data_IF_060655003431
#
_entry.id   IF_060655003431
#
_cell.length_a   1.000
_cell.length_b   1.000
_cell.length_c   1.000
_cell.angle_alpha   90.00
_cell.angle_beta   90.00
_cell.angle_gamma   90.00
#
_symmetry.space_group_name_H-M   'P 1'
#
loop_
_entity.id
_entity.type
_entity.pdbx_description
1 polymer ?
#
# COMPACT_ATOMS: atom_id res chain seq x y z
N UNK A 1 -10.22 25.65 19.69
CA UNK A 1 -9.88 24.17 18.56
C UNK A 1 -10.27 23.88 17.69
N UNK A 2 -10.54 24.16 16.56
CA UNK A 2 -10.85 24.25 15.17
C UNK A 2 -11.78 22.74 14.42
N UNK A 3 -12.88 22.43 15.31
CA UNK A 3 -13.48 21.13 14.68
C UNK A 3 -13.96 21.70 13.40
N UNK A 4 -13.59 21.72 12.14
CA UNK A 4 -13.89 21.99 10.16
C UNK A 4 -14.49 20.53 10.47
N UNK A 5 -15.75 20.52 10.43
CA UNK A 5 -16.71 19.18 9.48
C UNK A 5 -15.87 18.77 8.50
N UNK A 6 -15.24 17.47 8.22
CA UNK A 6 -15.23 17.02 7.35
C UNK A 6 -16.24 16.75 6.04
N UNK A 7 -16.37 17.67 5.63
CA UNK A 7 -17.02 17.41 4.32
C UNK A 7 -16.91 16.39 3.44
N UNK A 8 -17.41 15.40 3.68
CA UNK A 8 -17.66 14.11 2.47
C UNK A 8 -17.80 14.68 1.13
N UNK A 9 -16.55 15.07 0.81
CA UNK A 9 -16.60 15.86 -0.62
C UNK A 9 -15.97 14.33 -1.98
N UNK A 10 -17.36 13.97 -2.33
CA UNK A 10 -18.00 13.21 -3.45
C UNK A 10 -17.44 12.49 -4.22
N UNK A 11 -17.13 11.33 -3.56
CA UNK A 11 -16.47 9.99 -4.37
C UNK A 11 -17.60 9.22 -4.87
N UNK A 12 -18.68 10.18 -5.68
CA UNK A 12 -19.75 8.91 -6.61
C UNK A 12 -20.57 8.29 -6.12
N UNK A 13 -20.39 7.62 -4.52
CA UNK A 13 -21.10 6.86 -3.95
C UNK A 13 -22.26 6.93 -3.34
N UNK A 14 -23.08 6.57 -3.20
CA UNK A 14 -24.88 6.77 -3.34
C UNK A 14 -24.81 6.99 -1.50
N UNK A 15 -25.41 7.97 -1.18
CA UNK A 15 -25.57 8.51 -0.08
C UNK A 15 -26.24 7.39 1.38
N UNK A 16 -25.31 7.18 2.11
CA UNK A 16 -25.56 5.97 3.16
C UNK A 16 -27.19 6.66 3.51
N UNK A 17 -28.34 5.66 3.57
CA UNK A 17 -29.76 5.73 4.07
C UNK A 17 -29.23 5.53 6.24
N UNK A 18 -29.69 6.23 6.79
CA UNK A 18 -29.49 5.52 8.63
C UNK A 18 -30.81 4.86 8.29
N UNK A 19 -31.53 4.35 7.53
CA UNK A 19 -32.90 3.41 7.84
C UNK A 19 -32.17 2.32 7.33
N UNK A 20 -31.08 1.84 6.39
CA UNK A 20 -30.59 0.72 6.68
C UNK A 20 -29.77 0.26 6.66
N UNK A 21 -29.50 1.02 7.70
CA UNK A 21 -28.02 0.49 8.57
C UNK A 21 -28.62 -0.80 9.70
N UNK A 22 -27.45 -1.87 10.07
CA UNK A 22 -27.89 -2.80 10.60
C UNK A 22 -27.28 -2.57 11.80
N UNK A 23 -27.78 -3.18 12.82
CA UNK A 23 -27.84 -3.22 14.39
C UNK A 23 -26.24 -3.35 14.76
N UNK A 24 -25.31 -3.61 14.31
CA UNK A 24 -23.42 -3.48 14.62
C UNK A 24 -23.12 -1.76 14.24
N UNK A 25 -23.85 -1.71 12.85
CA UNK A 25 -23.48 -0.07 12.10
C UNK A 25 -24.03 1.05 13.21
N UNK A 26 -25.45 0.40 13.93
CA UNK A 26 -25.77 1.65 15.05
C UNK A 26 -25.39 1.58 15.69
N UNK A 27 -24.65 0.18 16.70
CA UNK A 27 -23.88 0.20 17.99
C UNK A 27 -22.69 0.59 17.76
N UNK A 28 -22.17 1.15 16.58
CA UNK A 28 -20.66 2.03 16.26
C UNK A 28 -19.76 0.56 16.33
N UNK A 29 -19.81 -0.60 16.38
CA UNK A 29 -19.05 -1.84 15.87
C UNK A 29 -18.83 -2.41 14.52
N UNK A 30 -19.13 -1.20 13.62
CA UNK A 30 -19.22 -1.52 12.24
C UNK A 30 -18.83 -0.33 11.27
N UNK A 31 -18.16 0.28 10.34
CA UNK A 31 -18.54 0.76 9.64
C UNK A 31 -19.73 1.20 9.42
N UNK A 32 -20.29 2.01 9.23
CA UNK A 32 -22.07 2.72 8.63
C UNK A 32 -21.41 2.79 6.62
N UNK A 33 -20.21 2.53 6.03
CA UNK A 33 -20.77 2.89 5.09
C UNK A 33 -20.08 1.37 4.22
N UNK A 34 -19.30 0.57 5.10
CA UNK A 34 -18.89 -1.20 4.36
C UNK A 34 -19.95 -2.47 5.25
N UNK A 35 -19.96 -2.04 6.67
CA UNK A 35 -20.61 -2.79 7.49
C UNK A 35 -19.19 -3.77 8.37
N UNK A 36 -18.02 -3.38 7.71
CA UNK A 36 -16.63 -3.93 8.43
C UNK A 36 -16.44 -3.33 9.72
N UNK A 37 -15.71 -4.17 10.28
CA UNK A 37 -14.72 -3.41 11.70
C UNK A 37 -13.27 -2.53 11.16
N UNK A 38 -13.69 -1.11 11.51
CA UNK A 38 -13.06 -0.47 11.19
C UNK A 38 -11.26 -0.09 11.64
N UNK A 39 -10.01 -0.63 11.07
CA UNK A 39 -8.86 -0.78 11.66
C UNK A 39 -8.56 0.98 12.40
N UNK A 40 -8.88 1.63 12.03
CA UNK A 40 -8.65 2.89 12.11
C UNK A 40 -10.18 3.89 12.26
N UNK A 41 -11.04 3.82 13.41
CA UNK A 41 -12.27 4.45 13.51
C UNK A 41 -12.35 5.61 13.21
N UNK A 42 -13.35 6.44 12.27
CA UNK A 42 -13.32 7.68 12.08
C UNK A 42 -14.84 8.19 12.60
N UNK A 43 -15.20 9.16 13.68
CA UNK A 43 -16.61 9.08 14.06
C UNK A 43 -16.97 10.57 13.00
N UNK A 44 -17.89 9.76 12.39
CA UNK A 44 -18.63 10.70 11.55
C UNK A 44 -20.21 11.00 12.25
N UNK A 45 -20.99 11.87 11.41
CA UNK A 45 -22.10 12.49 12.03
C UNK A 45 -23.18 12.32 10.83
N UNK A 46 -24.11 11.40 10.82
CA UNK A 46 -25.31 11.28 9.50
C UNK A 46 -26.52 11.31 9.99
N UNK A 47 -27.29 12.09 9.44
CA UNK A 47 -28.29 12.39 10.58
C UNK A 47 -28.91 12.56 11.55
N UNK A 48 -27.34 13.26 12.01
CA UNK A 48 -27.94 13.77 13.77
C UNK A 48 -27.06 12.83 14.45
N UNK A 49 -26.77 11.21 14.20
CA UNK A 49 -26.05 10.31 14.72
C UNK A 49 -24.86 10.15 14.63
N UNK A 50 -24.29 10.26 15.65
CA UNK A 50 -22.63 9.98 15.63
C UNK A 50 -22.67 8.57 15.29
N UNK A 51 -21.70 8.04 14.32
CA UNK A 51 -21.30 7.02 13.98
C UNK A 51 -20.47 6.52 13.83
N UNK A 52 -19.76 5.35 13.55
CA UNK A 52 -18.12 4.97 12.82
C UNK A 52 -18.04 4.70 11.97
N UNK A 53 -17.01 5.14 10.87
CA UNK A 53 -16.83 4.89 9.10
C UNK A 53 -15.45 4.07 9.95
N UNK A 54 -14.92 3.60 8.25
CA UNK A 54 -13.14 4.02 8.13
C UNK A 54 -12.74 5.38 8.29
N UNK A 55 -11.68 5.41 8.84
CA UNK A 55 -11.22 6.93 9.10
C UNK A 55 -10.75 7.28 7.38
N UNK A 56 -9.67 6.34 7.01
CA UNK A 56 -9.09 6.33 5.66
C UNK A 56 -10.27 5.62 4.64
N UNK A 57 -10.51 7.16 3.72
CA UNK A 57 -11.57 6.70 2.73
C UNK A 57 -10.32 5.87 1.70
N UNK A 58 -9.52 5.53 1.59
CA UNK A 58 -8.58 5.19 0.66
C UNK A 58 -8.16 3.72 1.84
N UNK A 59 -8.87 3.39 3.03
CA UNK A 59 -8.58 1.83 3.67
C UNK A 59 -9.29 1.14 3.67
N UNK A 60 -8.79 0.01 2.81
CA UNK A 60 -8.49 -1.33 2.79
C UNK A 60 -9.74 -2.16 3.26
N UNK A 61 -10.28 -1.25 4.24
CA UNK A 61 -11.49 -2.04 4.94
C UNK A 61 -12.97 -1.90 4.17
N UNK A 62 -13.02 -0.86 3.73
CA UNK A 62 -14.26 0.11 3.07
C UNK A 62 -14.08 -0.31 1.67
N UNK A 63 -13.48 -0.71 1.05
CA UNK A 63 -13.50 -0.78 -0.35
C UNK A 63 -14.88 -1.84 -0.90
N UNK A 64 -15.59 -1.80 -1.27
CA UNK A 64 -16.62 -2.62 -1.89
C UNK A 64 -16.56 -4.15 -2.09
N UNK A 65 -17.28 -5.24 -2.41
CA UNK A 65 -16.96 -6.75 -3.06
C UNK A 65 -15.78 -6.52 -4.51
N UNK A 66 -15.32 -6.46 -4.66
CA UNK A 66 -15.13 -6.41 -6.21
C UNK A 66 -15.29 -7.66 -6.41
N UNK A 67 -15.89 -7.83 -7.95
CA UNK A 67 -15.69 -9.57 -8.53
C UNK A 67 -14.56 -10.32 -8.97
N UNK A 68 -13.53 -9.55 -9.05
CA UNK A 68 -12.41 -9.99 -9.50
C UNK A 68 -11.36 -9.94 -7.90
N UNK A 69 -11.76 -9.41 -6.83
CA UNK A 69 -11.20 -10.09 -5.63
C UNK A 69 -11.55 -11.19 -5.04
N UNK A 70 -11.10 -11.81 -4.58
CA UNK A 70 -11.07 -13.25 -3.93
C UNK A 70 -10.90 -12.64 -2.29
N UNK A 71 -10.43 -11.72 -2.07
CA UNK A 71 -10.51 -11.39 -0.21
C UNK A 71 -10.22 -9.89 -0.10
N UNK A 72 -10.08 -9.47 1.08
CA UNK A 72 -9.80 -7.73 1.34
C UNK A 72 -8.30 -7.47 0.98
N UNK A 73 -8.37 -5.82 0.63
CA UNK A 73 -7.16 -5.66 0.68
C UNK A 73 -6.07 -6.07 0.98
N UNK A 74 -4.79 -6.27 0.68
CA UNK A 74 -3.73 -6.94 2.03
C UNK A 74 -3.86 -5.41 2.37
N UNK A 75 -3.37 -5.27 3.89
CA UNK A 75 -2.94 -4.10 4.38
C UNK A 75 -1.62 -3.67 3.18
N UNK A 76 -0.61 -2.69 3.59
CA UNK A 76 0.22 -2.05 2.69
C UNK A 76 -0.62 -1.08 0.97
N UNK A 77 -1.38 -2.38 0.51
CA UNK A 77 -2.21 -1.90 -0.21
C UNK A 77 -2.69 -0.78 -0.28
N UNK A 78 -2.60 0.69 -1.06
CA UNK A 78 -2.93 1.85 -0.94
C UNK A 78 -3.80 2.25 -2.26
N UNK A 79 -4.12 1.60 -3.31
CA UNK A 79 -4.98 1.80 -4.13
C UNK A 79 -6.47 1.87 -4.42
N UNK A 80 -7.37 2.57 -5.00
CA UNK A 80 -8.51 2.53 -4.95
C UNK A 80 -8.49 1.64 -6.21
N UNK A 81 -9.98 1.07 -5.79
CA UNK A 81 -10.32 -0.38 -6.78
C UNK A 81 -11.63 -0.15 -6.94
N UNK A 82 -12.19 -0.59 -8.47
CA UNK A 82 -13.57 -0.44 -8.72
C UNK A 82 -13.57 -1.57 -9.81
N UNK A 83 -14.70 -2.13 -10.11
CA UNK A 83 -15.09 -3.17 -10.83
C UNK A 83 -15.18 -3.14 -11.97
N UNK A 84 -15.30 -1.63 -12.55
CA UNK A 84 -14.44 -1.13 -14.01
C UNK A 84 -13.29 -1.30 -13.96
N UNK A 85 -12.26 -1.49 -13.17
CA UNK A 85 -11.01 -1.67 -13.69
C UNK A 85 -10.23 -2.42 -14.55
N UNK A 86 -9.96 -2.44 -15.41
CA UNK A 86 -9.67 -2.62 -16.37
C UNK A 86 -8.43 -3.92 -16.11
N UNK A 87 -8.64 -5.32 -16.98
CA UNK A 87 -8.39 -6.53 -16.19
C UNK A 87 -6.29 -6.57 -15.83
N UNK A 88 -5.40 -5.58 -17.07
CA UNK A 88 -3.92 -5.47 -16.39
C UNK A 88 -3.64 -4.21 -14.89
N UNK A 89 -4.83 -3.35 -14.82
CA UNK A 89 -4.96 -2.65 -13.46
C UNK A 89 -4.89 -3.33 -12.60
N UNK A 90 -5.45 -4.41 -12.42
CA UNK A 90 -6.28 -5.06 -11.21
C UNK A 90 -5.29 -5.78 -10.25
N UNK A 91 -4.30 -5.10 -9.56
CA UNK A 91 -3.77 -5.13 -8.47
C UNK A 91 -3.54 -4.52 -7.26
N UNK A 92 -2.98 -4.82 -6.56
CA UNK A 92 -2.83 -4.38 -5.24
C UNK A 92 -1.21 -3.43 -5.30
N UNK A 93 -1.47 -2.26 -4.94
CA UNK A 93 0.35 -1.58 -4.99
C UNK A 93 0.44 -1.05 -3.82
N UNK A 94 1.62 -0.79 -3.13
CA UNK A 94 1.98 0.19 -2.39
C UNK A 94 2.30 1.58 -2.09
N UNK A 95 1.53 1.85 -1.26
CA UNK A 95 2.49 4.06 -1.02
C UNK A 95 3.86 3.96 -0.54
N UNK A 96 3.89 2.37 0.07
CA UNK A 96 5.67 2.90 0.35
C UNK A 96 6.55 2.44 -0.40
N UNK A 97 7.18 3.16 -0.47
CA UNK A 97 8.64 2.95 -1.89
C UNK A 97 9.95 3.39 -0.63
N UNK A 98 10.52 1.79 -0.59
CA UNK A 98 12.27 2.03 -0.42
C UNK A 98 12.89 2.58 -1.49
N UNK A 99 13.56 3.68 -0.89
CA UNK A 99 14.56 4.44 -1.72
C UNK A 99 16.21 4.22 -1.93
N UNK A 100 16.83 3.38 -2.32
CA UNK A 100 18.49 3.48 -1.37
C UNK A 100 19.21 4.47 -2.89
N UNK A 101 19.70 5.46 -2.52
CA UNK A 101 20.23 6.81 -3.34
C UNK A 101 21.83 5.77 -3.56
N UNK A 102 21.90 5.89 -5.21
CA UNK A 102 23.39 5.30 -5.54
C UNK A 102 24.07 6.23 -5.63
N UNK A 103 25.17 6.64 -4.94
CA UNK A 103 26.06 7.77 -4.94
C UNK A 103 27.15 7.38 -5.67
N UNK A 104 27.70 6.31 -6.81
CA UNK A 104 28.61 6.19 -7.60
C UNK A 104 27.48 6.50 -8.55
N UNK A 105 26.31 6.79 -8.90
CA UNK A 105 25.60 6.34 -10.11
C UNK A 105 25.82 8.51 -10.47
N UNK A 106 25.56 8.08 -11.95
CA UNK A 106 25.83 9.87 -12.07
C UNK A 106 23.73 9.88 -11.98
N UNK A 107 23.71 11.36 -12.25
CA UNK A 107 22.58 11.99 -11.82
C UNK A 107 21.81 11.52 -13.11
N UNK A 108 20.39 11.61 -12.72
CA UNK A 108 19.48 11.26 -13.77
C UNK A 108 18.33 12.42 -14.20
N UNK A 109 17.88 12.88 -15.02
CA UNK A 109 16.54 13.52 -15.24
C UNK A 109 15.35 12.51 -15.53
N UNK A 110 14.10 12.96 -15.09
CA UNK A 110 13.09 12.39 -14.68
C UNK A 110 12.33 12.47 -15.93
N UNK A 111 12.11 14.29 -16.59
CA UNK A 111 11.61 14.19 -17.77
C UNK A 111 12.49 16.16 -18.04
N UNK A 112 12.25 16.40 -19.06
CA UNK A 112 12.82 17.64 -19.97
C UNK A 112 12.15 18.68 -19.16
N UNK A 113 13.77 19.68 -18.72
CA UNK A 113 13.21 21.04 -18.14
C UNK A 113 13.53 20.84 -16.44
N UNK A 114 13.76 19.23 -15.62
CA UNK A 114 14.05 19.32 -14.40
C UNK A 114 15.52 19.31 -14.18
N UNK A 115 15.94 19.90 -13.27
CA UNK A 115 17.15 19.29 -12.20
C UNK A 115 17.96 17.95 -12.58
N UNK A 116 19.15 17.77 -12.64
CA UNK A 116 19.56 16.15 -12.40
C UNK A 116 18.84 16.26 -10.47
N UNK A 117 18.88 14.58 -10.40
CA UNK A 117 19.01 14.16 -9.34
C UNK A 117 19.57 12.75 -9.22
N UNK A 118 19.85 12.52 -7.83
CA UNK A 118 20.82 11.29 -7.67
C UNK A 118 19.80 9.99 -8.02
N UNK A 119 20.55 9.27 -8.85
CA UNK A 119 19.96 8.19 -8.98
C UNK A 119 19.53 7.38 -7.80
N UNK A 120 18.81 6.15 -8.00
CA UNK A 120 18.74 5.45 -6.27
C UNK A 120 17.85 3.92 -7.43
N UNK A 121 17.87 3.30 -6.31
CA UNK A 121 17.26 1.57 -6.33
C UNK A 121 15.77 1.97 -5.40
N UNK A 122 14.69 1.83 -6.57
CA UNK A 122 13.57 2.10 -5.92
C UNK A 122 12.82 0.31 -5.37
N UNK A 123 12.13 0.56 -4.50
CA UNK A 123 10.83 -0.96 -4.13
C UNK A 123 9.91 -0.65 -3.77
N UNK A 124 9.18 -1.17 -4.11
CA UNK A 124 7.72 -1.09 -3.62
C UNK A 124 6.82 -2.68 -4.01
N UNK A 125 5.66 -2.74 -3.31
CA UNK A 125 5.09 -3.65 -3.35
C UNK A 125 4.01 -3.67 -4.73
N UNK A 126 3.93 -5.43 -5.16
CA UNK A 126 2.72 -5.09 -6.38
C UNK A 126 2.21 -6.59 -6.21
N UNK A 127 1.04 -6.54 -6.44
CA UNK A 127 0.04 -8.15 -6.14
C UNK A 127 -0.98 -8.06 -7.32
N UNK A 128 -0.76 -9.31 -8.31
CA UNK A 128 -1.93 -9.15 -9.24
C UNK A 128 -2.90 -9.91 -8.98
N UNK A 129 -4.37 -9.40 -9.41
CA UNK A 129 -5.54 -10.16 -9.00
C UNK A 129 -5.49 -11.30 -9.16
N UNK A 130 -5.00 -12.14 -9.66
CA UNK A 130 -4.49 -14.00 -9.65
C UNK A 130 -3.29 -14.29 -9.23
N UNK A 131 -2.85 -13.34 -8.44
CA UNK A 131 -1.41 -13.85 -7.55
C UNK A 131 -1.63 -14.18 -6.03
N UNK A 132 -1.13 -15.17 -5.49
CA UNK A 132 -1.19 -15.52 -4.41
C UNK A 132 -0.83 -14.80 -2.99
N UNK A 133 0.76 -14.00 -3.66
CA UNK A 133 1.43 -13.42 -2.87
C UNK A 133 2.10 -12.20 -3.19
N UNK A 134 2.31 -11.09 -2.82
CA UNK A 134 2.76 -10.23 -3.06
C UNK A 134 4.12 -10.05 -3.81
N UNK A 135 4.83 -9.28 -4.76
CA UNK A 135 5.95 -9.32 -5.17
C UNK A 135 6.57 -8.06 -5.28
N UNK A 136 7.66 -7.93 -4.70
CA UNK A 136 8.44 -7.15 -4.83
C UNK A 136 9.46 -6.42 -5.88
N UNK A 137 8.52 -5.10 -6.44
CA UNK A 137 9.33 -4.78 -7.54
C UNK A 137 10.71 -4.05 -6.94
N UNK A 138 12.17 -4.52 -7.54
CA UNK A 138 13.06 -3.75 -7.11
C UNK A 138 14.00 -3.44 -8.20
N UNK A 139 14.28 -1.74 -8.65
CA UNK A 139 14.68 -1.70 -10.00
C UNK A 139 15.35 -0.33 -10.09
N UNK A 140 15.67 0.79 -10.87
CA UNK A 140 16.56 2.01 -11.18
C UNK A 140 15.18 3.09 -10.96
N UNK A 141 15.44 3.44 -10.01
CA UNK A 141 14.32 4.48 -10.20
C UNK A 141 12.95 4.20 -10.09
N UNK A 142 12.44 5.44 -10.70
CA UNK A 142 11.04 5.40 -11.35
C UNK A 142 10.92 4.56 -13.10
N UNK A 143 11.54 3.79 -12.88
CA UNK A 143 11.74 3.67 -14.51
C UNK A 143 11.33 2.10 -14.51
N UNK A 144 10.80 1.85 -15.91
CA UNK A 144 10.70 0.28 -15.73
C UNK A 144 12.32 -1.16 -15.63
N UNK A 145 13.18 -0.42 -15.86
CA UNK A 145 14.45 -1.20 -15.62
C UNK A 145 14.37 -2.18 -14.32
N UNK A 146 14.03 -2.70 -13.61
CA UNK A 146 14.31 -3.56 -12.85
C UNK A 146 13.82 -5.12 -12.88
N UNK A 147 13.36 -5.73 -11.55
CA UNK A 147 12.88 -7.39 -11.41
C UNK A 147 12.19 -7.17 -10.33
N UNK A 148 10.84 -7.90 -10.50
CA UNK A 148 10.36 -8.65 -9.53
C UNK A 148 10.72 -9.89 -8.89
N UNK A 149 11.02 -9.78 -7.24
CA UNK A 149 11.04 -10.53 -6.63
C UNK A 149 9.99 -11.26 -5.53
N UNK A 150 9.58 -12.05 -5.18
CA UNK A 150 9.03 -12.99 -4.17
C UNK A 150 9.46 -12.62 -2.88
N UNK A 151 8.54 -12.49 -2.41
CA UNK A 151 9.65 -12.15 -0.64
C UNK A 151 10.35 -13.17 -0.45
N UNK A 152 10.35 -14.33 -0.39
CA UNK A 152 11.71 -15.53 -0.28
C UNK A 152 13.00 -15.24 -0.93
N UNK A 153 12.68 -14.81 -2.67
CA UNK A 153 14.08 -14.43 -2.84
C UNK A 153 14.61 -12.88 -2.36
N UNK A 154 13.92 -11.96 -2.15
CA UNK A 154 13.86 -10.66 -1.67
C UNK A 154 14.74 -10.74 -0.31
N UNK A 155 14.58 -12.07 0.36
CA UNK A 155 15.07 -12.02 1.76
C UNK A 155 16.53 -12.26 1.76
N UNK A 156 16.75 -13.91 0.35
CA UNK A 156 18.24 -14.24 0.43
C UNK A 156 19.20 -12.76 -0.88
N UNK A 157 18.08 -12.51 -1.46
CA UNK A 157 19.06 -10.84 -1.99
C UNK A 157 19.10 -9.71 -0.64
N UNK A 158 18.85 -9.86 -0.26
CA UNK A 158 18.92 -8.79 1.22
C UNK A 158 20.15 -9.58 1.86
N UNK A 159 20.05 -10.73 1.89
CA UNK A 159 21.23 -11.59 3.26
C UNK A 159 22.40 -11.87 1.92
N UNK A 160 22.39 -11.88 0.39
CA UNK A 160 23.80 -12.03 0.15
C UNK A 160 24.11 -10.66 -0.07
N UNK A 161 23.03 -9.61 -0.43
CA UNK A 161 24.00 -7.61 -0.60
C UNK A 161 24.35 -7.31 1.11
N UNK A 162 23.75 -8.34 2.35
CA UNK A 162 24.36 -7.96 3.47
C UNK A 162 25.99 -8.08 3.34
N UNK A 163 26.04 -9.98 2.96
CA UNK A 163 27.42 -10.35 3.04
C UNK A 163 28.55 -9.87 2.12
N UNK A 164 28.14 -9.31 0.48
CA UNK A 164 28.99 -8.92 0.44
C UNK A 164 29.55 -7.33 0.47
N UNK A 165 28.97 -6.46 1.29
CA UNK A 165 29.06 -5.28 2.31
C UNK A 165 29.68 -5.24 3.32
N UNK A 166 30.08 -6.82 3.80
CA UNK A 166 30.52 -6.96 5.07
C UNK A 166 31.76 -7.33 4.56
N UNK A 167 31.86 -8.10 3.35
CA UNK A 167 33.56 -8.50 2.43
C UNK A 167 34.28 -7.48 2.12
N UNK A 168 33.56 -5.81 1.69
CA UNK A 168 33.98 -5.20 1.09
C UNK A 168 34.28 -4.46 2.24
N UNK A 169 33.66 -4.36 3.36
CA UNK A 169 34.51 -3.75 4.43
C UNK A 169 35.50 -4.52 5.58
N UNK A 170 36.04 -5.27 5.05
CA UNK A 170 37.26 -6.02 5.84
C UNK A 170 36.76 -6.83 6.46
N UNK A 171 35.11 -7.17 6.81
CA UNK A 171 34.98 -7.61 8.03
C UNK A 171 34.90 -9.47 7.73
N UNK A 172 35.26 -9.88 8.77
CA UNK A 172 35.25 -11.65 8.58
C UNK A 172 33.89 -12.53 8.96
N UNK A 173 33.29 -12.83 8.16
CA UNK A 173 32.50 -13.40 7.86
C UNK A 173 32.30 -14.99 9.14
N UNK A 174 33.02 -15.43 9.11
CA UNK A 174 33.56 -16.08 9.93
C UNK A 174 32.96 -16.13 11.18
N UNK A 175 31.56 -16.57 11.09
CA UNK A 175 30.85 -17.44 12.38
C UNK A 175 29.34 -17.05 12.65
N UNK A 176 28.90 -16.48 12.02
CA UNK A 176 27.19 -15.66 12.03
C UNK A 176 27.22 -16.97 11.28
N UNK A 177 27.17 -18.31 10.73
CA UNK A 177 25.91 -18.82 10.42
C UNK A 177 25.35 -20.16 10.94
N UNK A 178 25.97 -20.37 12.76
CA UNK A 178 24.96 -21.09 13.42
C UNK A 178 24.04 -20.46 13.98
N UNK A 179 23.70 -19.46 14.23
CA UNK A 179 21.97 -19.63 14.80
C UNK A 179 21.15 -18.53 14.19
N UNK A 180 20.14 -19.15 13.23
CA UNK A 180 19.23 -18.62 12.65
C UNK A 180 18.20 -20.12 12.15
#
# INVERSE_FOLDING_TARGET
MNTTPMRIIGDGRAPTDVASLDDRQRARDTCVRCGRVPLTPAVVTLAGMELVACADEHARVCTPDLFWRSGPCPSWCSRYHSDNDHPDDRSHLSQWQGKVSLILAEGQKYYEGVPYQPDCVSLWLLQGEREREARIWCGKGETNKGVYLTPAEALELAATLTQAAAIARGEDIGERILAA
#
